data_IF_409004008231
#
_entry.id   IF_409004008231
#
_cell.length_a   1.000
_cell.length_b   1.000
_cell.length_c   1.000
_cell.angle_alpha   90.00
_cell.angle_beta   90.00
_cell.angle_gamma   90.00
#
_symmetry.space_group_name_H-M   'P 1'
#
loop_
_entity.id
_entity.type
_entity.pdbx_description
1 polymer ?
#
# COMPACT_ATOMS: atom_id res chain seq x y z
N UNK A 1 -22.16 -4.48 5.06
CA UNK A 1 -21.46 -4.50 6.27
C UNK A 1 -20.14 -5.45 6.40
N UNK A 2 -19.96 -6.48 6.00
CA UNK A 2 -18.82 -6.86 6.18
C UNK A 2 -17.54 -6.33 5.57
N UNK A 3 -17.72 -5.83 4.19
CA UNK A 3 -16.95 -5.10 3.51
C UNK A 3 -15.96 -3.59 4.37
N UNK A 4 -17.61 -2.78 5.00
CA UNK A 4 -17.50 -1.86 5.36
C UNK A 4 -16.48 -2.29 6.90
N UNK A 5 -17.07 -3.32 7.89
CA UNK A 5 -15.86 -3.67 8.64
C UNK A 5 -14.33 -3.90 8.80
N UNK A 6 -14.11 -4.87 7.52
CA UNK A 6 -12.85 -4.93 6.77
C UNK A 6 -12.33 -3.73 6.58
N UNK A 7 -12.77 -2.95 5.83
CA UNK A 7 -11.57 -1.43 5.55
C UNK A 7 -11.57 -0.71 6.66
N UNK A 8 -12.31 -0.63 7.24
CA UNK A 8 -12.70 0.20 9.03
C UNK A 8 -11.30 -0.43 9.56
N UNK A 9 -11.16 -1.56 9.38
CA UNK A 9 -9.95 -2.63 10.21
C UNK A 9 -8.83 -2.47 9.73
N UNK A 10 -8.70 -2.43 8.92
CA UNK A 10 -7.33 -2.27 7.92
C UNK A 10 -7.10 -0.90 8.13
N UNK A 11 -7.91 0.33 7.92
CA UNK A 11 -7.26 2.00 8.53
C UNK A 11 -7.12 2.38 9.79
N UNK A 12 -6.90 0.94 10.36
CA UNK A 12 -6.67 1.00 11.81
C UNK A 12 -4.87 0.47 11.99
N UNK A 13 -4.47 0.09 11.01
CA UNK A 13 -3.04 -0.35 10.76
C UNK A 13 -2.09 0.66 11.57
N UNK A 14 -1.38 0.50 12.32
CA UNK A 14 -0.20 0.94 12.28
C UNK A 14 1.20 0.80 12.42
N UNK A 15 1.34 -0.42 11.27
CA UNK A 15 2.51 -0.64 10.75
C UNK A 15 2.20 -0.32 9.40
N UNK A 16 2.40 1.31 8.70
CA UNK A 16 1.65 1.87 7.74
C UNK A 16 3.13 1.67 6.76
N UNK A 17 3.38 0.98 6.17
CA UNK A 17 4.84 0.91 5.20
C UNK A 17 4.22 1.51 3.75
N UNK A 18 3.28 1.36 2.57
CA UNK A 18 2.78 1.86 1.45
C UNK A 18 1.88 2.58 1.89
N UNK A 19 1.55 2.94 2.95
CA UNK A 19 0.45 4.17 3.66
C UNK A 19 1.51 5.06 4.16
N UNK A 20 2.87 5.04 4.29
CA UNK A 20 3.76 5.64 5.50
C UNK A 20 3.37 7.16 5.03
N UNK A 21 3.08 7.41 3.52
CA UNK A 21 2.73 9.34 3.38
C UNK A 21 1.55 9.20 2.78
N UNK A 22 0.56 8.39 2.99
CA UNK A 22 -0.73 9.23 2.66
C UNK A 22 -1.41 10.42 3.71
N UNK A 23 -1.61 11.47 3.11
CA UNK A 23 -1.91 12.12 4.14
C UNK A 23 -3.32 11.73 5.00
N UNK A 24 -3.45 12.94 6.05
CA UNK A 24 -4.22 12.80 6.69
C UNK A 24 -5.97 13.49 5.96
N UNK A 25 -6.69 12.92 6.70
CA UNK A 25 -8.11 12.94 5.45
C UNK A 25 -8.42 11.98 4.70
N UNK A 26 -7.45 11.57 3.75
CA UNK A 26 -7.38 10.20 2.65
C UNK A 26 -7.57 9.18 3.26
N UNK A 27 -8.63 8.25 2.87
CA UNK A 27 -8.93 6.95 3.35
C UNK A 27 -7.73 5.95 3.17
N UNK A 28 -7.43 5.36 3.93
CA UNK A 28 -6.45 4.25 3.33
C UNK A 28 -6.67 3.01 4.90
N UNK A 29 -6.25 2.06 4.30
CA UNK A 29 -5.80 0.60 4.80
C UNK A 29 -4.56 -0.06 4.11
N UNK A 30 -4.26 -0.95 5.05
CA UNK A 30 -2.91 -2.23 4.70
C UNK A 30 -3.31 -2.75 5.32
N UNK A 31 -2.58 -3.86 5.32
CA UNK A 31 -1.56 -4.88 5.78
C UNK A 31 -0.64 -5.38 5.73
N UNK A 32 0.62 -5.08 6.27
CA UNK A 32 1.69 -5.63 6.66
C UNK A 32 1.68 -7.29 7.10
N UNK A 33 3.19 -7.64 6.56
CA UNK A 33 3.59 -8.79 6.68
C UNK A 33 5.39 -9.53 6.54
N UNK A 34 5.95 -9.81 7.30
CA UNK A 34 6.96 -10.30 7.83
C UNK A 34 7.38 -11.91 8.00
N UNK A 35 8.11 -12.54 7.07
CA UNK A 35 8.91 -13.69 7.39
C UNK A 35 9.95 -13.53 6.89
N UNK A 36 11.15 -14.89 6.86
CA UNK A 36 12.53 -14.30 7.02
C UNK A 36 13.12 -14.51 5.71
N UNK A 37 13.61 -13.27 5.43
CA UNK A 37 13.87 -12.65 4.15
C UNK A 37 13.08 -11.91 3.17
N UNK A 38 11.61 -11.98 3.46
CA UNK A 38 10.61 -11.26 2.99
C UNK A 38 9.75 -10.46 3.62
N UNK A 39 9.19 -8.98 3.36
CA UNK A 39 8.63 -8.31 3.84
C UNK A 39 7.77 -7.36 2.93
N UNK A 40 6.27 -7.37 3.19
CA UNK A 40 5.36 -7.22 2.31
C UNK A 40 4.35 -5.93 3.13
N UNK A 41 3.58 -5.52 2.35
CA UNK A 41 2.61 -4.97 2.59
C UNK A 41 1.60 -4.71 1.40
N UNK A 42 0.38 -4.99 1.50
CA UNK A 42 -1.11 -4.59 0.57
C UNK A 42 -1.65 -3.31 1.16
N UNK A 43 -2.01 -2.31 0.57
CA UNK A 43 -2.80 -1.38 0.49
C UNK A 43 -3.68 -1.09 -0.17
N UNK A 44 -5.01 -0.22 0.53
CA UNK A 44 -5.83 0.43 -0.50
C UNK A 44 -5.61 2.23 0.02
N UNK A 45 -5.68 2.96 -1.19
CA UNK A 45 -5.71 4.31 -1.17
C UNK A 45 -6.78 4.90 -1.57
N UNK A 46 -7.49 6.02 -0.79
CA UNK A 46 -8.76 6.70 -1.29
C UNK A 46 -9.86 5.95 -1.10
N UNK A 47 -11.38 6.10 -1.04
CA UNK A 47 -12.44 5.77 -1.19
C UNK A 47 -13.00 4.51 -1.75
N UNK A 48 -13.23 3.30 -0.50
CA UNK A 48 -13.05 1.95 -1.15
C UNK A 48 -14.08 1.56 -1.80
N UNK A 49 -13.69 1.03 -3.20
CA UNK A 49 -14.13 1.10 -4.21
C UNK A 49 -13.70 1.21 -5.63
N UNK A 50 -14.27 1.13 -7.01
CA UNK A 50 -13.46 0.43 -7.95
C UNK A 50 -12.27 1.64 -8.35
N UNK A 51 -12.52 2.92 -7.83
CA UNK A 51 -11.93 3.89 -7.80
C UNK A 51 -10.70 4.23 -7.31
N UNK A 52 -10.40 3.37 -6.11
CA UNK A 52 -9.47 3.27 -5.10
C UNK A 52 -7.92 2.66 -5.99
N UNK A 53 -7.02 3.51 -5.33
CA UNK A 53 -5.49 2.71 -5.72
C UNK A 53 -5.49 1.41 -4.79
N UNK A 54 -5.17 0.57 -5.60
CA UNK A 54 -4.89 -0.75 -4.66
C UNK A 54 -3.13 -1.21 -5.01
N UNK A 55 -2.14 -1.16 -4.32
CA UNK A 55 -1.01 -1.68 -4.13
C UNK A 55 -0.81 -2.90 -3.38
N UNK A 56 0.05 -3.92 -4.27
CA UNK A 56 0.59 -5.10 -3.72
C UNK A 56 2.18 -5.11 -3.76
N UNK A 57 3.24 -4.93 -2.91
CA UNK A 57 4.58 -5.12 -2.85
C UNK A 57 5.40 -6.57 -1.87
N UNK A 58 5.80 -6.78 -2.01
CA UNK A 58 6.48 -8.10 -1.72
C UNK A 58 8.15 -7.59 -2.20
N UNK A 59 8.59 -7.39 -1.44
CA UNK A 59 10.31 -8.14 -0.86
C UNK A 59 11.11 -9.08 -0.36
N UNK A 60 11.92 -9.50 -1.50
CA UNK A 60 13.13 -10.45 -1.07
C UNK A 60 14.37 -10.10 -0.83
N UNK A 61 15.02 -10.94 0.41
CA UNK A 61 16.71 -10.58 -0.16
C UNK A 61 17.23 -9.52 0.72
N UNK A 62 16.40 -8.28 0.76
CA UNK A 62 16.40 -7.14 1.40
C UNK A 62 17.07 -7.55 2.73
N UNK A 63 17.86 -6.36 3.62
CA UNK A 63 17.70 -6.54 4.94
C UNK A 63 16.51 -5.61 5.27
N UNK A 64 15.64 -5.80 6.38
CA UNK A 64 14.78 -5.31 6.79
C UNK A 64 14.44 -3.82 6.74
N UNK A 65 15.61 -3.38 7.20
CA UNK A 65 15.43 -1.22 6.51
C UNK A 65 15.55 -0.85 5.40
N UNK A 66 16.02 -1.96 4.60
CA UNK A 66 16.20 -1.56 2.91
C UNK A 66 14.89 -1.98 2.42
N UNK A 67 14.24 -3.18 2.42
CA UNK A 67 12.70 -3.36 2.65
C UNK A 67 11.42 -2.67 2.74
N UNK A 68 11.42 -2.31 4.53
CA UNK A 68 10.65 -0.99 4.71
C UNK A 68 11.43 0.49 3.47
N UNK A 69 12.35 0.80 3.29
CA UNK A 69 12.63 1.98 2.55
C UNK A 69 11.53 1.70 0.95
N UNK A 70 12.01 0.43 0.82
CA UNK A 70 11.30 -0.26 -0.81
C UNK A 70 10.32 0.26 -0.71
N UNK A 71 9.15 -0.76 0.14
CA UNK A 71 8.26 -0.41 0.31
C UNK A 71 7.24 1.05 0.35
N UNK A 72 8.06 2.26 1.44
CA UNK A 72 7.46 3.60 1.21
C UNK A 72 7.84 3.80 0.35
N UNK A 73 8.94 3.72 -0.03
CA UNK A 73 8.79 4.60 -1.42
C UNK A 73 8.56 4.37 -3.01
N UNK A 74 7.90 3.12 -2.81
CA UNK A 74 6.71 2.57 -4.10
C UNK A 74 5.69 2.96 -3.46
N UNK A 75 5.02 2.94 -2.53
CA UNK A 75 3.67 3.26 -1.53
C UNK A 75 3.66 4.95 -2.14
N UNK A 76 4.52 6.03 -1.99
CA UNK A 76 4.85 7.33 -1.80
C UNK A 76 5.02 7.62 -4.14
N UNK A 77 5.38 6.99 -4.57
CA UNK A 77 5.60 6.54 -5.89
C UNK A 77 4.09 6.16 -6.73
N UNK A 78 3.44 5.05 -6.25
CA UNK A 78 1.99 4.90 -6.58
C UNK A 78 1.29 5.80 -6.52
N UNK A 79 1.37 6.41 -4.98
CA UNK A 79 0.39 7.31 -4.97
C UNK A 79 0.53 9.06 -6.10
N UNK A 80 1.74 9.29 -5.79
CA UNK A 80 1.86 10.47 -6.68
C UNK A 80 1.35 10.19 -8.27
N UNK A 81 1.83 9.27 -9.12
CA UNK A 81 1.75 8.74 -10.41
C UNK A 81 -0.08 8.85 -10.56
N UNK A 82 -1.31 8.04 -9.38
CA UNK A 82 -2.30 8.29 -9.43
C UNK A 82 -2.68 9.64 -9.09
N UNK A 83 -2.57 10.09 -8.27
CA UNK A 83 -2.86 11.82 -8.27
C UNK A 83 -2.75 12.84 -9.17
N UNK A 84 -1.30 12.03 -9.39
CA UNK A 84 -0.62 13.64 -11.27
C UNK A 84 -1.82 13.21 -12.66
N UNK A 85 -2.48 12.21 -12.35
CA UNK A 85 -3.10 11.53 -13.83
C UNK A 85 -4.91 11.40 -13.48
N UNK A 86 -5.53 12.24 -13.70
CA UNK A 86 -6.75 12.77 -13.48
C UNK A 86 -7.73 11.75 -14.32
N UNK A 87 -7.71 10.43 -14.44
CA UNK A 87 -8.46 9.41 -15.19
C UNK A 87 -8.88 8.38 -14.11
N UNK A 88 -9.82 7.92 -13.65
CA UNK A 88 -10.96 7.29 -12.90
C UNK A 88 -10.71 5.40 -13.49
N UNK A 89 -9.63 4.89 -13.26
CA UNK A 89 -10.06 3.55 -13.19
C UNK A 89 -8.97 2.84 -12.37
N UNK A 90 -8.98 1.58 -11.64
CA UNK A 90 -9.01 1.50 -10.47
C UNK A 90 -7.45 1.22 -10.90
N UNK A 91 -6.10 1.36 -10.39
CA UNK A 91 -4.71 1.04 -10.91
C UNK A 91 -4.35 0.00 -10.04
N UNK A 92 -3.90 -0.96 -10.59
CA UNK A 92 -3.44 -2.14 -9.49
C UNK A 92 -1.69 -1.95 -9.65
N UNK A 93 -1.06 -1.91 -8.81
CA UNK A 93 0.18 -1.90 -9.08
C UNK A 93 1.05 -3.39 -8.57
N UNK A 94 1.13 -4.19 -8.81
CA UNK A 94 2.32 -5.27 -8.30
C UNK A 94 3.31 -5.16 -8.73
N UNK A 95 4.71 -5.38 -8.01
CA UNK A 95 5.93 -5.49 -7.90
C UNK A 95 6.29 -6.39 -7.00
N UNK A 96 7.06 -7.38 -7.90
CA UNK A 96 7.95 -7.84 -7.46
C UNK A 96 9.17 -7.62 -7.44
N UNK A 97 10.24 -7.38 -6.84
CA UNK A 97 11.68 -7.21 -6.52
C UNK A 97 12.67 -8.33 -7.06
N UNK A 98 13.18 -8.51 -8.19
CA UNK A 98 14.11 -9.63 -8.59
C UNK A 98 15.19 -9.65 -7.84
N UNK A 99 16.01 -10.27 -7.60
CA UNK A 99 17.57 -10.41 -6.52
C UNK A 99 18.57 -9.66 -7.79
#
# INVERSE_FOLDING_TARGET
EWTSWMSAMLGRQHDRLLTAHVPDGVPFGSKSGEVDGIRHDVAFVGEPGPDALVVAVCTRGYEVAGAEEALRTIGSLAFSLTNGNSSGASRFVGCETPV
#
